data_IF_380878623183
#
_entry.id   IF_380878623183
#
_cell.length_a   1.000
_cell.length_b   1.000
_cell.length_c   1.000
_cell.angle_alpha   90.00
_cell.angle_beta   90.00
_cell.angle_gamma   90.00
#
_symmetry.space_group_name_H-M   'P 1'
#
loop_
_entity.id
_entity.type
_entity.pdbx_description
1 polymer ?
#
# COMPACT_ATOMS: atom_id res chain seq x y z
N UNK A 1 18.76 1.20 8.24
CA UNK A 1 17.73 0.69 7.08
C UNK A 1 16.13 0.11 7.65
N UNK A 2 16.61 -1.38 8.37
CA UNK A 2 15.54 -1.89 9.49
C UNK A 2 14.63 -1.01 10.37
N UNK A 3 15.35 -0.12 10.71
CA UNK A 3 14.30 0.62 11.58
C UNK A 3 13.18 2.08 11.34
N UNK A 4 13.69 2.33 9.78
CA UNK A 4 12.51 2.71 8.89
C UNK A 4 11.28 1.43 8.37
N UNK A 5 11.59 0.30 8.08
CA UNK A 5 10.70 -0.70 7.73
C UNK A 5 10.11 -1.04 8.73
N UNK A 6 10.48 -1.41 10.47
CA UNK A 6 9.61 -1.47 11.37
C UNK A 6 8.98 -0.51 11.74
N UNK A 7 8.85 0.66 11.65
CA UNK A 7 8.16 1.94 12.00
C UNK A 7 7.02 1.76 10.68
N UNK A 8 7.21 1.60 9.47
CA UNK A 8 6.13 1.01 8.75
C UNK A 8 5.35 0.26 9.25
N UNK A 9 5.63 -0.56 9.29
CA UNK A 9 5.08 -1.99 9.54
C UNK A 9 4.34 -1.74 10.86
N UNK A 10 4.74 -1.09 11.34
CA UNK A 10 3.89 -0.83 13.45
C UNK A 10 3.38 0.55 12.42
N UNK A 11 3.04 1.23 12.00
CA UNK A 11 1.98 2.23 11.44
C UNK A 11 0.74 1.34 11.08
N UNK A 12 1.00 0.23 10.19
CA UNK A 12 0.57 -0.58 9.14
C UNK A 12 -0.64 -1.28 9.72
N UNK A 13 -0.38 -1.72 11.08
CA UNK A 13 -1.14 -2.29 12.31
C UNK A 13 -2.02 -1.47 12.71
N UNK A 14 -3.34 -2.65 12.73
CA UNK A 14 -4.31 -1.70 13.87
C UNK A 14 -4.85 -2.27 14.44
N UNK A 15 -5.38 -1.48 15.97
CA UNK A 15 -5.68 -2.16 16.77
C UNK A 15 -6.98 -2.50 17.11
N UNK A 16 -7.37 -4.02 17.61
CA UNK A 16 -8.37 -3.89 17.23
C UNK A 16 -8.98 -3.97 18.93
N UNK A 17 -10.16 -3.26 18.85
CA UNK A 17 -11.37 -2.79 19.22
C UNK A 17 -12.59 -3.57 19.84
N UNK A 18 -12.75 -4.54 18.94
CA UNK A 18 -14.13 -5.56 18.82
C UNK A 18 -13.39 -6.54 18.04
N UNK A 19 -14.40 -7.46 17.56
CA UNK A 19 -14.41 -8.70 16.73
C UNK A 19 -14.28 -8.65 15.23
N UNK A 20 -15.23 -7.39 14.73
CA UNK A 20 -14.87 -6.35 13.77
C UNK A 20 -14.79 -5.36 13.73
N UNK A 21 -14.23 -4.29 14.95
CA UNK A 21 -14.16 -3.14 15.27
C UNK A 21 -12.34 -2.62 15.31
N UNK A 22 -11.61 -2.03 14.27
CA UNK A 22 -10.33 -1.78 14.76
C UNK A 22 -9.98 -0.26 14.75
N UNK A 23 -9.03 -0.07 15.27
CA UNK A 23 -8.46 1.54 15.04
C UNK A 23 -6.94 1.34 14.47
N UNK A 24 -7.15 2.44 13.53
CA UNK A 24 -5.36 2.98 12.91
C UNK A 24 -5.06 4.49 13.27
N UNK A 25 -4.06 4.53 13.07
CA UNK A 25 -3.48 6.40 13.59
C UNK A 25 -2.29 6.34 12.48
N UNK A 26 -2.54 7.86 12.58
CA UNK A 26 -1.57 7.99 11.12
C UNK A 26 -0.62 9.29 11.84
N UNK A 27 0.79 9.11 11.24
CA UNK A 27 2.07 10.24 11.08
C UNK A 27 1.11 11.35 11.19
N UNK A 28 1.18 12.65 12.57
CA UNK A 28 1.16 14.07 12.18
C UNK A 28 1.77 14.49 11.17
N UNK A 29 1.00 15.51 9.99
CA UNK A 29 1.55 15.42 8.65
C UNK A 29 0.43 16.80 8.57
N UNK A 30 0.97 17.88 7.66
CA UNK A 30 0.18 19.08 7.52
C UNK A 30 -0.74 19.21 6.26
N UNK A 31 -0.77 17.82 5.71
CA UNK A 31 -1.52 17.66 4.72
C UNK A 31 -3.01 15.92 4.98
N UNK A 32 -2.84 15.13 4.05
CA UNK A 32 -4.01 14.20 4.18
C UNK A 32 -3.10 13.42 4.51
N UNK A 33 -4.46 12.08 4.92
CA UNK A 33 -3.98 10.62 5.49
C UNK A 33 -3.54 10.07 3.94
N UNK A 34 -2.15 9.72 3.96
CA UNK A 34 -1.38 8.94 2.70
C UNK A 34 -2.72 7.88 2.29
N UNK A 35 -3.29 7.49 0.84
CA UNK A 35 -4.27 6.62 0.30
C UNK A 35 -3.58 5.20 1.01
N UNK A 36 -2.37 4.94 0.46
CA UNK A 36 -1.77 2.92 0.86
C UNK A 36 -1.81 2.91 2.07
N UNK A 37 -1.35 4.33 3.00
CA UNK A 37 -1.50 3.76 4.64
C UNK A 37 -3.34 3.11 4.82
N UNK A 38 -4.04 4.13 4.42
CA UNK A 38 -5.55 3.50 4.61
C UNK A 38 -5.71 2.57 3.81
N UNK A 39 -5.16 1.77 2.74
CA UNK A 39 -5.52 0.86 2.34
C UNK A 39 -4.59 -0.60 2.42
N UNK A 40 -3.38 -0.38 3.41
CA UNK A 40 -2.81 -1.50 3.96
C UNK A 40 -3.75 -1.66 5.32
N UNK A 41 -4.20 -0.51 5.99
CA UNK A 41 -4.46 -0.57 6.87
C UNK A 41 -5.98 -1.50 7.43
N UNK A 42 -6.64 -1.20 6.26
CA UNK A 42 -7.71 -2.07 5.98
C UNK A 42 -7.13 -3.21 5.73
N UNK A 43 -6.67 -3.63 4.61
CA UNK A 43 -6.43 -4.74 4.57
C UNK A 43 -5.65 -5.64 5.86
N UNK A 44 -5.28 -5.17 6.53
CA UNK A 44 -5.11 -5.53 7.88
C UNK A 44 -5.82 -5.72 8.87
N UNK A 45 -6.86 -4.84 8.98
CA UNK A 45 -7.89 -5.15 9.72
C UNK A 45 -9.02 -6.47 8.91
N UNK A 46 -8.94 -6.37 7.82
CA UNK A 46 -10.03 -7.23 7.13
C UNK A 46 -9.15 -8.97 7.54
N UNK A 47 -7.81 -9.04 6.90
CA UNK A 47 -6.89 -10.14 7.18
C UNK A 47 -6.81 -10.72 8.64
N UNK A 48 -7.27 -10.10 10.03
CA UNK A 48 -7.22 -10.34 11.26
C UNK A 48 -8.58 -10.71 11.39
N UNK A 49 -9.73 -10.87 10.95
CA UNK A 49 -11.20 -11.57 11.00
C UNK A 49 -11.16 -12.90 10.61
N UNK A 50 -10.41 -13.71 9.37
CA UNK A 50 -10.23 -14.50 8.49
C UNK A 50 -9.46 -15.55 8.99
N UNK A 51 -9.11 -16.53 8.57
CA UNK A 51 -8.82 -18.21 9.34
C UNK A 51 -7.32 -17.83 8.18
N UNK A 52 -6.03 -18.32 8.95
CA UNK A 52 -4.75 -18.14 8.77
C UNK A 52 -4.45 -18.89 7.29
N UNK A 53 -5.50 -19.31 7.00
CA UNK A 53 -5.39 -20.50 5.77
C UNK A 53 -5.38 -19.50 4.38
N UNK A 54 -6.01 -18.25 4.67
CA UNK A 54 -6.96 -17.88 3.55
C UNK A 54 -5.61 -16.82 3.61
N UNK A 55 -5.29 -16.70 1.90
CA UNK A 55 -4.84 -15.39 1.46
C UNK A 55 -5.80 -14.41 0.89
N UNK A 56 -5.27 -13.36 1.14
CA UNK A 56 -6.18 -11.97 0.04
C UNK A 56 -5.55 -12.08 -1.50
N UNK A 57 -6.64 -12.42 -1.96
CA UNK A 57 -6.52 -12.84 -4.02
C UNK A 57 -7.16 -11.26 -4.50
N UNK A 58 -8.02 -10.83 -4.00
CA UNK A 58 -8.57 -9.55 -4.84
C UNK A 58 -8.73 -8.41 -3.70
N UNK A 59 -8.35 -7.07 -4.22
CA UNK A 59 -9.01 -6.15 -3.31
C UNK A 59 -9.40 -4.86 -4.39
N UNK A 60 -10.57 -4.79 -4.19
CA UNK A 60 -11.41 -3.34 -5.06
C UNK A 60 -11.91 -1.86 -3.74
N UNK A 61 -11.26 -0.85 -4.08
CA UNK A 61 -11.17 0.06 -3.39
C UNK A 61 -11.93 1.37 -3.49
N UNK A 62 -12.72 2.21 -2.87
CA UNK A 62 -12.79 3.53 -3.73
C UNK A 62 -12.64 4.57 -2.17
N UNK A 63 -11.70 5.46 -2.82
CA UNK A 63 -11.25 6.85 -1.88
C UNK A 63 -12.49 7.80 -1.77
N UNK A 64 -13.24 8.27 -0.88
CA UNK A 64 -14.46 8.81 -0.98
C UNK A 64 -14.15 10.41 -0.18
N UNK A 65 -13.37 10.59 0.36
CA UNK A 65 -12.74 11.75 1.25
C UNK A 65 -11.35 11.58 1.29
N UNK A 66 -11.21 12.98 1.45
CA UNK A 66 -9.37 12.65 2.30
C UNK A 66 -9.17 12.95 3.96
N UNK A 67 -8.80 11.86 4.35
CA UNK A 67 -8.31 11.78 5.97
C UNK A 67 -7.58 12.57 6.88
N UNK A 68 -8.10 12.90 7.52
CA UNK A 68 -7.29 14.28 8.55
C UNK A 68 -6.21 13.01 9.29
N UNK A 69 -4.81 13.17 9.57
CA UNK A 69 -4.21 12.88 9.86
C UNK A 69 -3.53 12.91 11.36
N UNK A 70 -4.54 14.33 12.08
CA UNK A 70 -4.64 14.01 13.71
C UNK A 70 -6.00 13.83 14.05
N UNK A 71 -6.30 12.47 13.34
CA UNK A 71 -7.67 11.65 14.10
C UNK A 71 -7.68 10.38 13.80
N UNK A 72 -7.55 9.56 14.75
CA UNK A 72 -7.93 8.33 14.58
C UNK A 72 -8.90 7.77 13.37
N UNK A 73 -8.46 6.80 13.26
CA UNK A 73 -9.14 5.99 11.54
C UNK A 73 -9.76 4.55 12.21
N UNK A 74 -11.11 4.55 12.38
CA UNK A 74 -12.07 3.92 12.65
C UNK A 74 -12.28 2.50 11.34
N UNK A 75 -11.97 1.37 11.58
CA UNK A 75 -12.04 0.03 10.21
C UNK A 75 -12.93 -0.42 11.10
N UNK A 76 -14.16 -0.65 10.30
CA UNK A 76 -15.26 -1.36 10.38
C UNK A 76 -15.22 -2.58 9.31
N UNK A 77 -15.17 -3.75 9.62
CA UNK A 77 -15.30 -5.42 9.02
C UNK A 77 -16.28 -5.86 8.87
N UNK A 78 -17.14 -5.87 7.62
CA UNK A 78 -18.23 -6.75 7.66
C UNK A 78 -17.69 -8.16 6.96
N UNK A 79 -18.26 -8.85 7.59
CA UNK A 79 -18.15 -10.57 7.13
C UNK A 79 -19.12 -10.93 6.07
N UNK A 80 -19.03 -10.81 5.01
CA UNK A 80 -20.18 -10.33 3.74
C UNK A 80 -20.23 -12.27 3.52
N UNK A 81 -19.24 -12.63 3.48
CA UNK A 81 -19.33 -14.65 3.35
C UNK A 81 -18.26 -15.12 4.09
N UNK A 82 -18.39 -16.07 4.77
CA UNK A 82 -17.40 -17.92 4.61
C UNK A 82 -18.12 -18.48 4.28
N UNK A 83 -17.32 -19.05 2.92
CA UNK A 83 -17.51 -19.60 2.24
C UNK A 83 -16.52 -21.03 2.26
N UNK A 84 -16.13 -22.23 1.86
CA UNK A 84 -15.21 -23.30 2.01
C UNK A 84 -14.11 -22.97 1.32
N UNK A 85 -13.69 -22.21 0.54
CA UNK A 85 -12.79 -21.61 -0.57
C UNK A 85 -12.87 -20.53 -0.55
N UNK A 86 -13.94 -19.50 -0.72
CA UNK A 86 -13.91 -17.97 -0.84
C UNK A 86 -14.32 -16.96 0.72
N UNK A 87 -13.99 -16.68 1.24
CA UNK A 87 -14.40 -15.88 2.38
C UNK A 87 -14.43 -14.19 1.44
N UNK A 88 -15.15 -13.28 1.87
CA UNK A 88 -15.20 -12.20 1.36
C UNK A 88 -15.70 -11.07 2.73
N UNK A 89 -14.67 -9.86 2.92
CA UNK A 89 -14.92 -8.90 3.68
C UNK A 89 -14.99 -7.53 3.13
N UNK A 90 -16.16 -7.08 3.73
CA UNK A 90 -16.30 -5.48 3.82
C UNK A 90 -15.61 -4.43 4.65
N UNK A 91 -14.78 -3.14 4.24
CA UNK A 91 -14.41 -3.06 5.02
C UNK A 91 -14.47 -1.15 4.53
N UNK A 92 -15.37 -0.13 6.17
CA UNK A 92 -14.96 1.17 5.51
C UNK A 92 -14.93 1.51 6.92
N UNK A 93 -13.83 2.46 6.57
CA UNK A 93 -12.98 3.16 7.40
C UNK A 93 -13.28 4.57 7.17
N UNK A 94 -13.81 5.10 8.46
CA UNK A 94 -14.61 5.94 8.87
C UNK A 94 -13.18 7.42 9.98
N UNK A 95 -14.01 8.51 10.00
CA UNK A 95 -13.57 9.32 10.97
C UNK A 95 -14.89 10.32 11.24
N UNK A 96 -14.96 10.84 12.30
CA UNK A 96 -15.96 11.11 13.08
C UNK A 96 -17.13 10.84 12.71
N UNK A 97 -17.31 9.06 12.55
CA UNK A 97 -18.85 8.63 11.94
C UNK A 97 -18.76 8.88 10.11
N UNK A 98 -18.06 9.57 9.86
CA UNK A 98 -18.12 9.79 8.40
C UNK A 98 -17.12 8.61 7.41
N UNK A 99 -17.99 8.49 6.45
CA UNK A 99 -16.58 7.01 5.53
C UNK A 99 -15.96 8.42 4.84
N UNK A 100 -14.36 7.65 4.74
CA UNK A 100 -13.87 8.32 4.29
C UNK A 100 -12.86 7.01 2.73
N UNK A 101 -13.52 5.99 2.94
CA UNK A 101 -12.73 4.99 2.39
C UNK A 101 -13.42 3.50 2.16
N UNK A 102 -13.58 2.65 1.26
CA UNK A 102 -14.56 1.64 1.79
C UNK A 102 -13.63 0.51 0.95
N UNK A 103 -13.75 -0.93 0.95
CA UNK A 103 -12.99 -1.67 -0.22
C UNK A 103 -13.73 -3.39 0.72
N UNK A 104 -13.95 -3.98 -0.68
CA UNK A 104 -13.93 -5.09 -0.62
C UNK A 104 -13.18 -6.24 -1.18
N UNK A 105 -12.76 -6.97 -0.34
CA UNK A 105 -11.62 -7.82 -0.10
C UNK A 105 -12.65 -9.25 -0.57
N UNK A 106 -11.60 -10.24 -1.25
CA UNK A 106 -11.82 -11.56 -1.50
C UNK A 106 -10.78 -12.53 -1.15
N UNK A 107 -10.75 -13.67 -0.43
CA UNK A 107 -9.92 -14.29 0.30
C UNK A 107 -10.16 -15.93 -0.09
N UNK A 108 -8.87 -16.10 -0.48
CA UNK A 108 -9.10 -17.80 -1.01
C UNK A 108 -8.56 -18.83 -0.14
N UNK A 109 -8.43 -20.07 -0.01
CA UNK A 109 -7.41 -21.01 0.50
C UNK A 109 -6.83 -21.36 -0.48
N UNK A 110 -5.54 -22.00 -0.47
CA UNK A 110 -5.05 -22.54 -1.91
C UNK A 110 -5.54 -23.86 -2.22
N UNK A 111 -5.68 -23.89 -3.02
CA UNK A 111 -6.03 -25.36 -3.58
C UNK A 111 -5.78 -25.78 -5.20
N UNK A 112 -5.40 -26.95 -5.26
CA UNK A 112 -4.66 -27.64 -7.09
C UNK A 112 -6.01 -27.08 -7.88
N UNK A 113 -5.45 -26.62 -8.87
CA UNK A 113 -6.34 -26.53 -10.24
C UNK A 113 -5.62 -25.71 -11.13
N UNK A 114 -5.64 -25.26 -12.33
CA UNK A 114 -5.47 -24.63 -13.56
C UNK A 114 -4.85 -23.42 -13.48
N UNK A 115 -3.37 -23.43 -13.72
CA UNK A 115 -2.27 -21.86 -13.52
C UNK A 115 -2.33 -21.33 -15.27
N UNK A 116 -2.54 -20.27 -15.44
CA UNK A 116 -2.43 -19.29 -16.31
C UNK A 116 -1.80 -17.53 -15.80
N UNK A 117 -0.31 -17.24 -16.79
CA UNK A 117 -0.03 -16.27 -16.37
C UNK A 117 0.36 -15.67 -17.58
N UNK A 118 -0.14 -14.41 -18.16
CA UNK A 118 0.44 -13.98 -19.38
C UNK A 118 1.85 -13.33 -18.98
N UNK A 119 2.73 -13.46 -19.77
CA UNK A 119 4.45 -13.08 -20.16
C UNK A 119 4.23 -11.33 -19.04
N UNK A 120 5.08 -10.95 -18.26
CA UNK A 120 5.76 -10.08 -18.23
C UNK A 120 6.00 -9.00 -18.77
N UNK A 121 5.89 -7.88 -19.18
CA UNK A 121 6.30 -7.13 -19.84
C UNK A 121 8.37 -7.14 -19.48
N UNK A 122 8.78 -7.18 -21.33
CA UNK A 122 10.35 -7.05 -21.29
C UNK A 122 11.03 -5.54 -21.01
N UNK A 123 11.49 -5.28 -19.55
CA UNK A 123 11.79 -4.02 -19.24
C UNK A 123 13.26 -3.99 -18.49
N UNK A 124 13.73 -3.21 -18.40
CA UNK A 124 15.06 -2.71 -18.08
C UNK A 124 15.02 -3.54 -16.48
N UNK A 125 15.90 -4.43 -16.32
CA UNK A 125 16.34 -4.87 -14.85
C UNK A 125 16.71 -3.92 -13.70
N UNK A 126 16.28 -3.68 -12.50
CA UNK A 126 16.06 -2.69 -11.67
C UNK A 126 17.55 -2.29 -10.82
N UNK A 127 18.51 -3.18 -11.60
CA UNK A 127 19.68 -2.74 -11.38
C UNK A 127 20.47 -1.94 -11.73
N UNK A 128 20.04 -1.25 -13.13
CA UNK A 128 20.63 -0.55 -14.71
C UNK A 128 19.38 0.75 -14.19
N UNK A 129 18.75 0.67 -13.28
CA UNK A 129 17.95 2.21 -12.95
C UNK A 129 18.31 2.97 -11.77
N UNK A 130 18.16 3.93 -12.02
CA UNK A 130 18.72 4.88 -10.54
C UNK A 130 17.33 5.06 -10.25
N UNK A 131 17.37 5.08 -8.89
CA UNK A 131 16.34 4.94 -7.77
C UNK A 131 15.54 6.14 -7.66
N UNK A 132 14.44 6.72 -7.48
CA UNK A 132 13.81 7.96 -7.11
C UNK A 132 14.63 8.84 -5.95
N UNK A 133 15.11 8.22 -4.96
CA UNK A 133 16.05 8.95 -3.90
C UNK A 133 17.20 9.55 -4.58
N UNK A 134 17.92 8.81 -5.22
CA UNK A 134 18.93 9.23 -6.00
C UNK A 134 19.23 10.69 -7.02
N UNK A 135 18.12 10.34 -7.70
CA UNK A 135 17.31 11.39 -8.65
C UNK A 135 16.94 12.63 -8.08
N UNK A 136 15.84 12.26 -7.16
CA UNK A 136 15.63 13.49 -6.44
C UNK A 136 16.79 14.38 -5.48
N UNK A 137 17.39 13.37 -5.21
CA UNK A 137 18.44 14.21 -4.55
C UNK A 137 19.61 14.76 -4.87
N UNK A 138 19.74 14.30 -6.86
CA UNK A 138 20.34 14.79 -7.80
C UNK A 138 19.93 16.35 -8.26
N UNK A 139 18.43 16.18 -8.13
CA UNK A 139 17.58 17.54 -9.23
C UNK A 139 17.55 19.00 -7.64
N UNK A 140 17.40 18.39 -6.04
CA UNK A 140 17.26 19.17 -5.33
C UNK A 140 18.70 19.61 -5.17
N UNK A 141 19.94 19.12 -5.88
CA UNK A 141 21.12 19.91 -5.77
C UNK A 141 21.35 20.58 -6.98
N UNK A 142 20.80 20.33 -7.70
CA UNK A 142 21.02 20.99 -9.33
C UNK A 142 20.03 22.22 -9.57
N UNK A 143 19.28 22.14 -8.86
CA UNK A 143 18.05 23.27 -8.75
C UNK A 143 17.43 23.69 -7.64
N UNK A 144 18.08 24.35 -6.43
CA UNK A 144 17.88 25.08 -5.09
C UNK A 144 16.35 25.31 -4.87
N UNK A 145 15.83 25.03 -4.26
CA UNK A 145 14.55 25.82 -4.18
C UNK A 145 13.35 25.80 -5.36
N UNK A 146 13.88 24.75 -6.50
CA UNK A 146 12.77 24.19 -7.59
C UNK A 146 12.08 22.33 -7.04
N UNK A 147 12.97 22.21 -6.46
CA UNK A 147 12.80 20.52 -6.01
C UNK A 147 13.25 20.58 -4.27
N UNK A 148 12.59 19.74 -3.51
CA UNK A 148 13.26 19.20 -2.32
C UNK A 148 13.85 17.48 -2.04
N UNK A 149 14.84 18.08 -1.46
CA UNK A 149 15.67 16.68 -1.06
C UNK A 149 14.78 15.62 -0.35
N UNK A 150 14.81 14.18 -1.04
CA UNK A 150 13.54 13.12 -0.23
C UNK A 150 14.22 13.12 1.03
N UNK A 151 12.83 12.35 1.67
CA UNK A 151 13.00 12.08 2.49
C UNK A 151 13.39 10.83 2.80
N UNK A 152 14.36 10.13 4.32
CA UNK A 152 14.63 8.79 3.55
C UNK A 152 13.13 7.82 3.78
N UNK A 153 13.66 7.02 3.23
CA UNK A 153 12.76 5.97 2.13
C UNK A 153 12.60 4.80 2.67
N UNK A 154 11.38 3.86 2.83
CA UNK A 154 11.11 2.46 3.55
C UNK A 154 10.85 1.70 2.15
N UNK A 155 10.32 2.45 1.06
CA UNK A 155 10.32 1.62 -0.56
C UNK A 155 10.89 2.45 -1.27
N UNK A 156 11.44 1.68 -1.93
CA UNK A 156 12.11 1.87 -3.32
C UNK A 156 11.44 1.92 -4.48
N UNK A 157 11.91 3.38 -5.48
CA UNK A 157 11.02 3.05 -6.65
C UNK A 157 12.10 3.59 -8.02
N UNK A 158 12.23 2.38 -8.93
CA UNK A 158 12.80 2.75 -10.04
C UNK A 158 11.94 2.68 -11.09
N UNK A 159 12.04 3.72 -11.66
CA UNK A 159 10.69 4.17 -13.20
C UNK A 159 11.59 3.49 -14.28
N UNK A 160 11.35 2.68 -15.11
CA UNK A 160 11.67 2.54 -16.43
C UNK A 160 11.64 3.36 -17.57
N UNK A 161 11.36 4.58 -17.47
CA UNK A 161 10.99 5.30 -18.12
C UNK A 161 10.55 6.79 -17.37
N UNK A 162 12.15 7.16 -16.86
CA UNK A 162 10.95 8.50 -16.22
C UNK A 162 10.96 9.85 -16.94
N UNK A 163 9.50 10.51 -16.25
CA UNK A 163 9.58 11.61 -17.21
C UNK A 163 10.38 12.77 -16.76
N UNK A 164 10.82 13.91 -18.21
CA UNK A 164 11.04 14.60 -17.76
C UNK A 164 10.06 15.94 -17.24
N UNK A 165 10.63 16.05 -15.75
CA UNK A 165 9.77 16.97 -14.86
C UNK A 165 10.49 18.27 -15.37
N UNK A 166 11.51 18.89 -16.03
CA UNK A 166 11.98 20.13 -16.03
C UNK A 166 10.95 20.44 -17.54
N UNK A 167 11.13 19.82 -19.07
CA UNK A 167 10.20 19.49 -19.92
C UNK A 167 9.42 18.70 -20.08
N UNK A 168 8.19 18.73 -19.55
CA UNK A 168 7.19 17.40 -19.50
C UNK A 168 6.77 17.24 -20.86
N UNK A 169 6.80 16.42 -21.14
CA UNK A 169 6.16 16.65 -22.65
C UNK A 169 4.81 15.00 -22.11
N UNK A 170 4.23 15.37 -23.81
CA UNK A 170 2.86 14.03 -23.86
C UNK A 170 4.01 12.68 -23.93
N UNK A 171 3.17 11.73 -23.35
CA UNK A 171 3.93 10.35 -23.47
C UNK A 171 3.16 9.18 -23.51
N UNK A 172 2.86 8.21 -23.71
CA UNK A 172 2.05 6.75 -24.02
C UNK A 172 1.65 6.55 -22.48
N UNK A 173 0.44 6.30 -22.38
CA UNK A 173 -0.70 6.61 -21.10
C UNK A 173 0.20 4.84 -20.33
N UNK A 174 1.38 4.00 -20.55
CA UNK A 174 1.67 3.23 -20.22
C UNK A 174 3.49 3.47 -19.42
N UNK A 175 3.42 2.98 -18.14
CA UNK A 175 4.34 3.31 -17.00
C UNK A 175 4.52 1.81 -16.16
N UNK A 176 6.33 1.68 -16.48
CA UNK A 176 6.20 0.70 -15.87
C UNK A 176 7.27 1.15 -14.24
N UNK A 177 7.46 0.83 -13.40
CA UNK A 177 8.02 1.11 -12.22
C UNK A 177 8.52 -0.50 -11.23
N UNK A 178 9.44 -0.47 -11.29
CA UNK A 178 10.20 -1.46 -10.13
C UNK A 178 9.79 -0.97 -8.91
N UNK A 179 9.25 -1.77 -7.79
CA UNK A 179 9.08 -1.20 -6.28
C UNK A 179 9.42 -2.28 -5.56
N UNK A 180 10.24 -1.81 -4.67
CA UNK A 180 10.50 -2.97 -3.41
C UNK A 180 10.41 -2.29 -1.92
N UNK A 181 10.13 -3.10 -1.11
CA UNK A 181 10.29 -2.69 0.34
C UNK A 181 12.27 -2.63 0.75
N UNK A 182 12.75 -1.47 1.73
CA UNK A 182 13.89 -1.76 1.68
C UNK A 182 14.58 -2.29 3.41
N UNK A 183 14.02 -3.50 3.20
CA UNK A 183 14.55 -4.43 4.67
C UNK A 183 13.82 -5.75 4.50
N UNK A 184 14.05 -6.86 5.42
CA UNK A 184 13.32 -8.24 5.62
C UNK A 184 12.06 -8.16 5.98
N UNK A 185 11.11 -8.21 5.58
CA UNK A 185 9.80 -8.46 5.38
C UNK A 185 8.95 -10.04 6.10
N UNK A 186 10.18 -10.81 6.25
CA UNK A 186 10.43 -12.20 6.41
C UNK A 186 9.49 -12.90 5.56
N UNK A 187 9.30 -14.10 5.66
CA UNK A 187 8.15 -14.71 5.04
C UNK A 187 6.43 -14.95 5.53
N UNK A 188 6.19 -14.26 6.55
CA UNK A 188 4.79 -13.92 6.26
C UNK A 188 4.04 -13.08 5.21
N UNK A 189 3.48 -13.98 4.10
CA UNK A 189 2.51 -13.94 3.37
C UNK A 189 1.55 -12.49 3.25
N UNK A 190 0.82 -12.39 4.41
CA UNK A 190 0.12 -11.17 4.86
C UNK A 190 1.00 -10.03 5.33
N UNK A 191 2.20 -10.12 5.76
CA UNK A 191 2.91 -8.70 5.49
C UNK A 191 3.07 -8.65 4.16
N UNK A 192 3.81 -9.66 3.67
CA UNK A 192 4.06 -9.11 1.71
C UNK A 192 2.50 -7.93 1.25
N UNK A 193 1.78 -8.80 1.52
CA UNK A 193 0.21 -8.59 1.08
C UNK A 193 -0.25 -6.60 1.44
N UNK A 194 0.26 -6.89 2.51
CA UNK A 194 0.09 -5.61 3.55
C UNK A 194 1.06 -4.44 2.48
N UNK A 195 2.42 -4.57 2.51
CA UNK A 195 3.38 -3.72 1.62
C UNK A 195 2.82 -3.35 0.47
N UNK A 196 2.50 -4.56 0.02
CA UNK A 196 2.09 -4.22 -1.71
C UNK A 196 0.38 -3.02 -1.62
N UNK A 197 -0.40 -3.51 -0.71
CA UNK A 197 -1.12 -2.48 -0.57
C UNK A 197 -1.38 -1.07 0.07
N UNK A 198 -0.14 -0.59 0.07
CA UNK A 198 1.11 -0.05 0.91
C UNK A 198 1.62 1.13 -0.19
N UNK A 199 1.98 0.09 -1.26
CA UNK A 199 2.67 0.71 -2.37
C UNK A 199 1.90 0.92 -3.57
N UNK A 200 0.87 0.38 -3.57
CA UNK A 200 -0.26 0.63 -4.56
C UNK A 200 -0.59 1.92 -5.26
#
# INVERSE_FOLDING_TARGET
MTANLDKLLKLLEVERVDKYLFIGKSPKRPSRVFGGQVLAQALNAAVRTVDEERSAHSMHAYFLRPGNPSKQIVYEVDPIRDGRSFTTRRVVAKQDGIAIFNTAVSFHCEEEGLSHQFSAPRVTPPEELETDYDYWTRMAKEFPGRFDPPHAQTIERRPVKRRDYLSPQPQEPEQHIWIRALGDLGNDPRRHQTILAFMS
#
